data_IF_966662615289
#
_entry.id   IF_966662615289
#
_cell.length_a   1.000
_cell.length_b   1.000
_cell.length_c   1.000
_cell.angle_alpha   90.00
_cell.angle_beta   90.00
_cell.angle_gamma   90.00
#
_symmetry.space_group_name_H-M   'P 1'
#
loop_
_entity.id
_entity.type
_entity.pdbx_description
1 polymer ?
#
# COMPACT_ATOMS: atom_id res chain seq x y z
N UNK A 1 -14.34 -23.63 -16.60
CA UNK A 1 -14.45 -22.34 -16.04
C UNK A 1 -14.71 -21.65 -17.06
N UNK A 2 -15.79 -20.84 -17.25
CA UNK A 2 -16.48 -19.88 -18.15
C UNK A 2 -15.65 -18.68 -18.07
N UNK A 3 -15.04 -18.55 -19.02
CA UNK A 3 -14.07 -16.86 -19.60
C UNK A 3 -15.19 -15.66 -19.31
N UNK A 4 -15.12 -15.41 -17.67
CA UNK A 4 -15.96 -14.55 -17.62
C UNK A 4 -15.10 -13.04 -18.34
N UNK A 5 -15.98 -12.58 -19.51
CA UNK A 5 -15.22 -11.67 -20.44
C UNK A 5 -14.44 -10.48 -19.50
N UNK A 6 -13.77 -9.34 -20.14
CA UNK A 6 -13.75 -8.50 -19.75
C UNK A 6 -14.96 -7.14 -19.41
N UNK A 7 -14.73 -6.74 -18.23
CA UNK A 7 -15.76 -5.31 -17.90
C UNK A 7 -15.41 -3.87 -17.93
N UNK A 8 -15.94 -3.50 -18.46
CA UNK A 8 -15.39 -1.74 -18.25
C UNK A 8 -16.26 -0.71 -17.60
N UNK A 9 -15.48 0.45 -17.36
CA UNK A 9 -15.99 1.28 -16.42
C UNK A 9 -15.16 2.52 -16.83
N UNK A 10 -16.00 3.90 -17.43
CA UNK A 10 -15.22 5.20 -17.59
C UNK A 10 -15.99 6.02 -16.35
N UNK A 11 -14.92 6.34 -15.73
CA UNK A 11 -15.14 7.31 -14.58
C UNK A 11 -14.01 8.56 -14.55
N UNK A 12 -14.68 9.85 -14.46
CA UNK A 12 -14.53 11.28 -14.68
C UNK A 12 -13.87 11.64 -13.28
N UNK A 13 -12.55 11.89 -12.32
CA UNK A 13 -12.57 12.32 -11.26
C UNK A 13 -13.29 14.18 -11.34
N UNK A 14 -13.66 14.88 -10.17
CA UNK A 14 -13.80 15.82 -9.82
C UNK A 14 -12.75 16.80 -10.16
N UNK A 15 -11.65 16.35 -10.12
CA UNK A 15 -10.55 16.78 -9.93
C UNK A 15 -8.98 16.44 -10.59
N UNK A 16 -8.24 16.66 -11.56
CA UNK A 16 -7.05 16.82 -12.11
C UNK A 16 -6.18 15.56 -11.34
N UNK A 17 -6.30 14.44 -11.68
CA UNK A 17 -5.78 13.10 -10.99
C UNK A 17 -4.48 12.90 -11.15
N UNK A 18 -3.53 12.78 -10.19
CA UNK A 18 -2.65 11.87 -10.32
C UNK A 18 -2.49 10.52 -10.25
N UNK A 19 -2.68 9.82 -10.92
CA UNK A 19 -3.16 8.47 -10.75
C UNK A 19 -1.78 7.61 -10.19
N UNK A 20 -0.36 8.16 -10.64
CA UNK A 20 0.65 6.76 -10.46
C UNK A 20 1.26 7.35 -9.14
N UNK A 21 0.83 8.57 -8.96
CA UNK A 21 0.92 9.50 -7.71
C UNK A 21 -0.06 8.42 -6.15
N UNK A 22 -0.93 8.64 -6.82
CA UNK A 22 -2.26 7.94 -5.82
C UNK A 22 -1.71 6.42 -6.09
N UNK A 23 -1.66 5.72 -6.72
CA UNK A 23 -1.37 4.29 -6.32
C UNK A 23 -0.27 4.02 -5.94
N UNK A 24 0.42 4.62 -5.88
CA UNK A 24 2.14 4.27 -5.59
C UNK A 24 2.48 3.34 -4.51
N UNK A 25 1.91 3.93 -3.49
CA UNK A 25 2.24 2.97 -2.13
C UNK A 25 1.90 1.63 -2.28
N UNK A 26 0.50 0.90 -3.26
CA UNK A 26 -0.10 -0.31 -3.45
C UNK A 26 1.68 -0.97 -3.68
N UNK A 27 2.15 -0.68 -4.40
CA UNK A 27 3.02 -1.22 -5.23
C UNK A 27 4.42 -1.75 -4.04
N UNK A 28 4.53 -3.32 -4.27
CA UNK A 28 6.15 -4.11 -3.68
C UNK A 28 6.84 -4.21 -4.24
N UNK A 29 7.52 -2.82 -4.67
CA UNK A 29 9.20 -3.27 -5.59
C UNK A 29 8.99 -3.47 -6.95
N UNK A 30 9.84 -3.07 -7.49
CA UNK A 30 9.96 -3.31 -9.09
C UNK A 30 9.44 -4.43 -9.91
N UNK A 31 9.44 -6.00 -9.20
CA UNK A 31 9.11 -6.91 -9.66
C UNK A 31 7.78 -7.74 -8.92
N UNK A 32 6.71 -6.58 -8.29
CA UNK A 32 5.69 -6.57 -7.45
C UNK A 32 4.79 -7.81 -8.82
N UNK A 33 4.21 -9.30 -8.31
CA UNK A 33 3.09 -9.80 -9.25
C UNK A 33 2.10 -9.54 -8.96
N UNK A 34 1.63 -8.65 -7.96
CA UNK A 34 0.36 -8.10 -7.78
C UNK A 34 0.23 -6.66 -8.59
N UNK A 35 1.05 -6.13 -8.59
CA UNK A 35 1.24 -4.72 -9.25
C UNK A 35 2.38 -4.41 -10.26
N UNK A 36 1.53 -3.72 -11.59
CA UNK A 36 2.68 -3.49 -12.63
C UNK A 36 2.06 -2.15 -13.39
N UNK A 37 2.84 -1.29 -14.03
CA UNK A 37 3.04 0.06 -14.45
C UNK A 37 3.17 -0.18 -15.68
N UNK A 38 2.84 0.28 -16.53
CA UNK A 38 3.28 0.18 -18.43
C UNK A 38 3.65 0.83 -18.80
N UNK A 39 4.54 1.37 -19.41
CA UNK A 39 5.20 2.70 -20.17
C UNK A 39 4.14 3.22 -20.70
N UNK A 40 2.58 3.28 -20.75
CA UNK A 40 1.38 4.41 -21.35
C UNK A 40 1.00 4.73 -19.95
N UNK A 41 1.65 4.15 -19.23
CA UNK A 41 1.20 4.99 -17.83
C UNK A 41 -0.24 4.22 -17.40
N UNK A 42 -0.64 2.80 -17.64
CA UNK A 42 -1.41 2.25 -17.73
C UNK A 42 -1.05 1.66 -16.07
N UNK A 43 -1.82 1.51 -15.12
CA UNK A 43 -1.72 0.60 -13.77
C UNK A 43 -2.28 -0.67 -14.14
N UNK A 44 -1.67 -1.79 -13.37
CA UNK A 44 -2.43 -2.79 -13.37
C UNK A 44 -2.52 -3.14 -11.87
N UNK A 45 -3.58 -4.09 -11.35
CA UNK A 45 -3.86 -4.10 -9.46
C UNK A 45 -4.39 -5.78 -9.86
N UNK A 46 -3.56 -6.62 -9.38
CA UNK A 46 -4.26 -7.63 -9.39
C UNK A 46 -4.75 -7.81 -7.37
N UNK A 47 -6.26 -8.28 -7.27
CA UNK A 47 -6.58 -8.13 -5.95
C UNK A 47 -7.50 -9.64 -5.56
N UNK A 48 -7.11 -9.91 -4.46
CA UNK A 48 -8.36 -11.35 -4.02
C UNK A 48 -9.72 -10.48 -3.39
N UNK A 49 -10.90 -10.40 -4.11
CA UNK A 49 -11.70 -9.57 -3.72
C UNK A 49 -13.16 -10.60 -2.48
N UNK A 50 -13.43 -9.85 -1.78
CA UNK A 50 -15.36 -10.19 -1.75
C UNK A 50 -15.64 -11.41 -2.89
N UNK A 51 -15.79 -10.70 -3.75
CA UNK A 51 -16.40 -11.62 -4.56
C UNK A 51 -15.63 -12.76 -5.46
N UNK A 52 -13.89 -12.83 -5.19
CA UNK A 52 -13.28 -13.91 -5.41
C UNK A 52 -12.09 -13.10 -6.08
N UNK A 53 -11.25 -14.15 -7.03
CA UNK A 53 -10.01 -12.94 -7.75
C UNK A 53 -10.49 -12.15 -8.91
N UNK A 54 -9.93 -11.25 -8.78
CA UNK A 54 -10.09 -9.83 -9.83
C UNK A 54 -8.82 -9.04 -10.30
N UNK A 55 -8.17 -9.12 -11.86
CA UNK A 55 -7.61 -7.76 -11.89
C UNK A 55 -7.98 -6.83 -12.41
N UNK A 56 -7.47 -5.38 -12.13
CA UNK A 56 -8.08 -4.11 -12.22
C UNK A 56 -7.04 -3.41 -13.51
N UNK A 57 -6.74 -2.94 -14.52
CA UNK A 57 -6.25 -1.79 -15.57
C UNK A 57 -6.75 -0.67 -15.69
N UNK A 58 -6.04 0.40 -15.47
CA UNK A 58 -6.54 1.63 -15.09
C UNK A 58 -5.61 2.32 -16.12
N UNK A 59 -6.21 3.49 -16.88
CA UNK A 59 -5.20 4.39 -17.63
C UNK A 59 -6.40 5.90 -17.40
N UNK A 60 -5.35 6.72 -17.39
CA UNK A 60 -6.20 8.25 -17.63
C UNK A 60 -5.96 8.73 -18.94
N UNK A 61 -7.11 9.15 -19.54
CA UNK A 61 -6.65 9.53 -20.68
C UNK A 61 -8.17 11.15 -20.68
N UNK A 62 -7.70 12.68 -21.20
CA UNK A 62 -8.17 13.80 -21.09
C UNK A 62 -9.07 13.98 -19.84
N UNK A 63 -8.48 13.25 -19.01
CA UNK A 63 -9.19 13.53 -17.40
C UNK A 63 -10.18 12.33 -17.22
N UNK A 64 -10.19 11.23 -18.37
CA UNK A 64 -10.94 10.46 -17.42
C UNK A 64 -10.39 8.86 -17.45
N UNK A 65 -10.77 8.38 -16.66
CA UNK A 65 -10.15 7.47 -16.11
C UNK A 65 -11.22 6.02 -16.81
N UNK A 66 -10.18 5.31 -17.65
CA UNK A 66 -10.22 3.93 -17.97
C UNK A 66 -10.03 2.97 -17.45
N UNK A 67 -11.22 2.30 -16.64
CA UNK A 67 -10.72 1.03 -16.29
C UNK A 67 -11.34 -0.30 -16.75
N UNK A 68 -10.81 -1.08 -16.78
CA UNK A 68 -10.91 -2.50 -17.32
C UNK A 68 -10.62 -3.97 -16.37
N UNK A 69 -11.43 -4.59 -15.82
CA UNK A 69 -11.33 -5.56 -14.69
C UNK A 69 -11.97 -6.76 -15.67
N UNK A 70 -11.39 -7.81 -14.90
CA UNK A 70 -11.75 -9.75 -15.09
C UNK A 70 -11.65 -10.03 -13.87
N UNK A 71 -12.29 -11.41 -13.91
CA UNK A 71 -12.38 -12.35 -13.41
C UNK A 71 -13.56 -12.22 -12.45
N UNK A 72 -13.97 -12.94 -11.15
CA UNK A 72 -15.19 -12.97 -10.65
C UNK A 72 -15.44 -11.58 -9.53
N UNK A 73 -14.02 -11.20 -8.86
CA UNK A 73 -14.41 -9.72 -8.62
C UNK A 73 -14.42 -8.35 -9.40
N UNK A 74 -14.44 -8.74 -10.85
CA UNK A 74 -14.32 -7.39 -11.91
C UNK A 74 -15.31 -6.29 -11.48
N UNK A 75 -16.60 -6.76 -11.28
CA UNK A 75 -17.73 -5.79 -10.86
C UNK A 75 -17.23 -5.13 -9.48
N UNK A 76 -16.94 -5.61 -8.66
CA UNK A 76 -16.34 -5.40 -7.42
C UNK A 76 -15.42 -4.27 -7.03
N UNK A 77 -14.25 -4.83 -8.29
CA UNK A 77 -12.90 -3.85 -8.69
C UNK A 77 -13.70 -2.62 -9.38
N UNK A 78 -14.51 -2.46 -10.09
CA UNK A 78 -14.87 -1.57 -10.97
C UNK A 78 -16.03 -0.49 -10.50
N UNK A 79 -16.69 -1.09 -8.91
CA UNK A 79 -17.57 -0.47 -8.22
C UNK A 79 -16.23 0.60 -7.43
N UNK A 80 -14.85 -0.23 -7.05
CA UNK A 80 -14.32 0.72 -5.71
C UNK A 80 -13.40 1.63 -6.51
N UNK A 81 -13.42 1.87 -7.72
CA UNK A 81 -12.33 2.78 -8.74
C UNK A 81 -12.44 4.38 -8.14
N UNK A 82 -13.85 4.79 -7.78
CA UNK A 82 -13.53 5.99 -7.49
C UNK A 82 -13.44 6.02 -5.70
N UNK A 83 -13.15 5.40 -5.06
CA UNK A 83 -12.67 5.27 -3.53
C UNK A 83 -10.84 4.96 -3.56
N UNK A 84 -10.35 4.31 -4.58
CA UNK A 84 -9.57 3.56 -5.03
C UNK A 84 -8.53 4.96 -5.61
N UNK A 85 -9.18 6.03 -6.04
CA UNK A 85 -8.88 6.83 -6.52
C UNK A 85 -8.78 7.98 -5.56
N UNK A 86 -9.54 8.13 -4.81
CA UNK A 86 -9.52 9.22 -3.87
C UNK A 86 -10.87 9.99 -3.87
N UNK A 87 -12.10 9.37 -4.41
CA UNK A 87 -13.56 10.31 -3.94
C UNK A 87 -13.66 10.55 -2.60
N UNK A 88 -13.24 9.65 -1.82
CA UNK A 88 -13.61 9.41 -0.43
C UNK A 88 -12.31 10.57 0.52
N UNK A 89 -11.83 10.81 -0.13
CA UNK A 89 -10.25 11.66 0.14
C UNK A 89 -11.16 13.07 0.33
N UNK A 90 -10.86 13.81 1.21
CA UNK A 90 -11.39 15.23 1.75
C UNK A 90 -9.79 16.36 2.22
N UNK A 91 -9.67 16.56 1.23
CA UNK A 91 -8.64 17.30 0.95
C UNK A 91 -9.22 18.93 1.79
N UNK A 92 -10.18 19.31 1.41
CA UNK A 92 -10.62 20.44 1.80
C UNK A 92 -10.67 20.75 3.11
N UNK A 93 -9.84 22.03 3.91
CA UNK A 93 -9.68 21.97 5.02
C UNK A 93 -8.17 22.15 5.41
N UNK A 94 -7.57 21.28 4.20
CA UNK A 94 -5.56 20.86 4.48
C UNK A 94 -5.23 22.32 4.36
N UNK A 95 -4.46 23.22 5.36
CA UNK A 95 -3.71 24.15 5.08
C UNK A 95 -2.49 23.56 5.13
N UNK A 96 -1.70 24.02 3.97
CA UNK A 96 -0.27 24.19 3.71
C UNK A 96 0.49 25.42 4.50
N UNK A 97 0.80 24.89 5.94
CA UNK A 97 1.53 25.75 6.74
C UNK A 97 3.27 26.07 6.44
N UNK A 98 3.74 24.68 6.10
CA UNK A 98 4.91 25.10 5.45
C UNK A 98 5.30 25.57 4.14
N UNK A 99 6.49 26.04 3.57
CA UNK A 99 7.29 26.17 1.95
C UNK A 99 7.18 25.11 1.05
N UNK A 100 7.95 23.86 2.13
CA UNK A 100 7.90 22.78 1.26
C UNK A 100 6.99 22.23 1.26
N UNK A 101 5.30 22.20 1.94
CA UNK A 101 4.25 21.77 1.28
C UNK A 101 3.37 22.34 0.64
N UNK A 102 3.49 23.63 0.57
CA UNK A 102 3.02 24.21 -0.13
C UNK A 102 3.51 24.18 -1.60
N UNK A 103 4.65 24.24 -1.94
CA UNK A 103 5.29 24.05 -3.25
C UNK A 103 5.03 22.36 -3.73
N UNK A 104 5.04 21.49 -3.04
CA UNK A 104 4.32 19.97 -3.49
C UNK A 104 3.35 19.98 -3.67
N UNK A 105 2.08 20.47 -2.52
CA UNK A 105 1.39 20.52 -3.18
C UNK A 105 0.98 21.51 -4.32
N UNK A 106 1.61 22.07 -4.87
CA UNK A 106 1.35 22.68 -5.98
C UNK A 106 1.80 21.84 -7.08
N UNK A 107 2.88 21.19 -6.96
CA UNK A 107 2.96 20.52 -8.17
C UNK A 107 2.49 19.04 -8.25
N UNK A 108 1.76 18.86 -7.44
CA UNK A 108 0.78 17.70 -7.59
C UNK A 108 -0.45 17.76 -6.93
N UNK A 109 -1.18 19.24 -7.97
CA UNK A 109 -2.39 18.64 -7.55
C UNK A 109 -3.52 17.79 -7.38
N UNK A 110 -3.07 16.87 -8.08
CA UNK A 110 -3.87 15.12 -8.39
C UNK A 110 -3.59 14.69 -7.23
N UNK A 111 -2.67 14.64 -6.32
CA UNK A 111 -2.56 14.04 -5.29
C UNK A 111 -3.52 13.13 -4.37
N UNK A 112 -3.87 11.88 -4.01
CA UNK A 112 -5.24 11.65 -3.52
C UNK A 112 -4.73 10.82 -2.86
N UNK A 113 -5.22 10.53 -1.58
CA UNK A 113 -5.41 9.10 -0.32
C UNK A 113 -6.79 8.30 -0.95
N UNK A 114 -6.32 7.39 -1.66
CA UNK A 114 -7.10 6.26 -1.81
C UNK A 114 -6.97 5.42 -0.87
N UNK A 115 -8.39 4.68 -1.21
CA UNK A 115 -8.37 3.21 -0.82
C UNK A 115 -8.71 2.15 -1.66
N UNK A 116 -7.96 1.03 -0.99
CA UNK A 116 -8.30 -0.32 -1.97
C UNK A 116 -9.76 -1.20 -1.50
N UNK A 117 -10.24 -0.92 0.12
CA UNK A 117 -10.87 -1.62 0.94
C UNK A 117 -10.85 -3.16 0.83
N UNK A 118 -9.36 -3.77 1.16
CA UNK A 118 -9.36 -4.84 1.18
C UNK A 118 -7.75 -4.58 2.42
N UNK A 119 -8.35 -4.81 3.74
CA UNK A 119 -7.53 -4.63 4.96
C UNK A 119 -6.79 -5.96 5.27
N UNK A 120 -6.76 -6.66 4.82
CA UNK A 120 -5.97 -8.52 4.98
C UNK A 120 -5.20 -8.12 4.13
N UNK A 121 -5.45 -7.68 2.86
CA UNK A 121 -4.86 -7.55 1.76
C UNK A 121 -3.29 -6.64 1.89
N UNK A 122 -3.86 -5.64 2.76
CA UNK A 122 -2.73 -4.47 3.03
C UNK A 122 -1.98 -4.90 4.30
N UNK A 123 -2.61 -5.55 4.89
CA UNK A 123 -1.98 -6.00 6.44
C UNK A 123 -0.67 -6.93 6.22
N UNK A 124 -0.94 -7.49 5.16
CA UNK A 124 -0.02 -9.29 4.88
C UNK A 124 1.09 -8.16 4.58
N UNK A 125 1.27 -7.25 3.70
CA UNK A 125 3.40 -6.95 3.46
C UNK A 125 3.30 -5.64 4.28
N UNK A 126 2.43 -5.41 4.92
CA UNK A 126 2.76 -4.12 5.98
C UNK A 126 3.91 -5.37 6.76
N UNK A 127 3.04 -5.97 7.48
CA UNK A 127 3.76 -7.40 8.20
C UNK A 127 5.03 -8.27 7.91
N UNK A 128 5.34 -8.42 6.39
CA UNK A 128 6.50 -8.52 6.11
C UNK A 128 8.12 -7.33 5.76
N UNK A 129 7.37 -6.06 5.84
CA UNK A 129 8.08 -4.93 5.58
C UNK A 129 8.50 -4.86 7.38
N UNK A 130 7.82 -4.81 7.90
CA UNK A 130 8.67 -5.03 9.70
C UNK A 130 9.88 -5.35 9.99
N UNK A 131 11.09 -4.19 10.46
CA UNK A 131 11.77 -4.74 10.72
C UNK A 131 13.12 -4.90 9.85
N UNK A 132 12.93 -5.26 8.40
CA UNK A 132 13.67 -5.33 7.50
C UNK A 132 14.41 -4.33 6.42
N UNK A 133 15.05 -4.85 5.69
CA UNK A 133 15.13 -4.21 4.38
C UNK A 133 13.50 -4.80 3.73
N UNK A 134 13.36 -3.08 2.89
CA UNK A 134 11.78 -3.34 2.06
C UNK A 134 12.73 -4.29 0.71
N UNK A 135 13.30 -4.53 0.46
CA UNK A 135 13.93 -5.39 -0.61
C UNK A 135 13.65 -7.04 -0.27
N UNK A 136 14.14 -7.58 0.96
CA UNK A 136 13.83 -8.38 1.36
C UNK A 136 12.47 -8.93 1.76
N UNK A 137 11.35 -8.21 2.01
CA UNK A 137 10.01 -8.38 2.00
C UNK A 137 9.36 -8.40 0.44
N UNK A 138 9.80 -7.56 0.03
CA UNK A 138 9.21 -7.76 -1.40
C UNK A 138 9.31 -8.60 -2.18
N UNK A 139 10.63 -9.15 -1.71
CA UNK A 139 11.28 -10.62 -2.22
C UNK A 139 10.50 -11.86 -1.72
N UNK A 140 10.19 -11.59 -0.35
CA UNK A 140 9.41 -13.21 0.26
C UNK A 140 7.89 -12.57 -0.43
N UNK A 141 7.29 -11.87 -0.54
CA UNK A 141 5.95 -11.38 -0.85
C UNK A 141 5.73 -11.73 -2.83
N UNK A 142 6.84 -11.54 -3.42
CA UNK A 142 6.72 -12.14 -4.82
C UNK A 142 7.23 -13.63 -4.87
N UNK A 143 8.22 -14.23 -3.74
CA UNK A 143 8.11 -15.54 -3.63
C UNK A 143 6.44 -16.16 -3.64
N UNK A 144 6.17 -16.08 -2.16
CA UNK A 144 4.95 -16.32 -1.72
C UNK A 144 3.87 -16.43 -2.95
N UNK A 145 3.37 -15.20 -3.56
CA UNK A 145 2.34 -14.61 -4.44
C UNK A 145 2.71 -15.68 -5.73
N UNK A 146 3.82 -15.64 -6.11
CA UNK A 146 4.00 -16.81 -7.23
C UNK A 146 3.87 -18.12 -6.90
N UNK A 147 3.80 -18.43 -5.84
CA UNK A 147 3.63 -19.94 -5.19
C UNK A 147 1.94 -20.51 -4.94
N UNK A 148 1.87 -19.24 -4.34
CA UNK A 148 0.03 -19.59 -3.78
C UNK A 148 -0.91 -18.85 -3.62
N UNK A 149 -0.23 -17.57 -4.98
CA UNK A 149 -1.51 -17.07 -5.75
C UNK A 149 -1.34 -17.73 -7.24
N UNK A 150 -2.78 -17.49 -7.24
CA UNK A 150 -3.37 -18.06 -8.63
C UNK A 150 -3.21 -16.77 -9.96
N UNK A 151 -3.01 -17.80 -11.39
CA UNK A 151 -2.91 -16.40 -11.60
C UNK A 151 -3.88 -15.84 -12.42
N UNK A 152 -3.20 -14.51 -12.38
CA UNK A 152 -4.64 -12.87 -12.56
C UNK A 152 -5.33 -13.08 -13.54
N UNK A 153 -6.34 -13.15 -13.92
CA UNK A 153 -7.53 -12.91 -14.78
C UNK A 153 -7.30 -11.85 -16.05
N UNK A 154 -7.42 -12.24 -16.92
CA UNK A 154 -6.70 -11.52 -18.19
C UNK A 154 -5.63 -10.82 -18.19
N UNK A 155 -4.56 -11.33 -17.34
CA UNK A 155 -3.11 -11.06 -16.92
C UNK A 155 -2.25 -11.92 -16.47
N UNK A 156 -2.49 -13.43 -17.04
CA UNK A 156 -1.83 -14.37 -16.58
C UNK A 156 -0.62 -14.80 -15.90
N UNK A 157 0.07 -13.50 -16.45
CA UNK A 157 1.51 -13.37 -15.80
C UNK A 157 1.93 -12.68 -14.67
N UNK A 158 0.53 -11.80 -14.32
CA UNK A 158 0.43 -11.21 -12.83
C UNK A 158 0.23 -12.33 -11.28
N UNK A 159 -0.38 -12.33 -10.65
CA UNK A 159 -0.28 -13.16 -9.55
C UNK A 159 -1.69 -12.72 -8.89
N UNK A 160 -2.56 -13.24 -8.37
CA UNK A 160 -3.44 -12.46 -7.55
C UNK A 160 -3.23 -12.85 -5.55
N UNK A 161 -3.01 -11.83 -5.20
CA UNK A 161 -2.37 -12.58 -3.79
C UNK A 161 -3.35 -13.54 -3.24
N UNK A 162 -3.22 -14.78 -2.58
CA UNK A 162 -3.75 -15.61 -2.25
C UNK A 162 -4.71 -15.21 -1.29
N UNK A 163 -6.13 -16.23 -1.16
CA UNK A 163 -7.32 -15.79 -0.05
C UNK A 163 -6.54 -15.95 1.59
N UNK A 164 -7.32 -15.82 2.51
CA UNK A 164 -7.12 -15.53 3.46
C UNK A 164 -6.89 -17.07 4.47
N UNK A 165 -7.68 -18.16 3.88
CA UNK A 165 -7.65 -19.64 3.92
C UNK A 165 -6.35 -20.34 3.59
N UNK A 166 -5.55 -19.57 2.40
CA UNK A 166 -4.67 -20.34 1.47
C UNK A 166 -3.42 -19.71 2.61
N UNK A 167 -3.43 -17.83 3.15
CA UNK A 167 -2.37 -17.68 4.03
C UNK A 167 -2.19 -18.85 5.19
N UNK A 168 -3.45 -19.26 5.92
CA UNK A 168 -3.44 -20.22 6.80
C UNK A 168 -2.56 -21.62 6.45
N UNK A 169 -2.77 -22.25 5.41
CA UNK A 169 -2.21 -23.46 4.80
C UNK A 169 -1.04 -23.42 4.51
N UNK A 170 -0.24 -22.33 4.38
CA UNK A 170 1.38 -22.13 3.62
C UNK A 170 1.95 -23.08 4.55
N UNK A 171 2.71 -24.17 4.66
CA UNK A 171 3.76 -24.74 5.18
C UNK A 171 4.71 -23.85 5.86
N UNK A 172 5.15 -24.06 6.89
CA UNK A 172 6.38 -23.72 7.82
C UNK A 172 7.79 -23.47 6.82
N UNK A 173 7.87 -24.24 5.89
CA UNK A 173 8.75 -24.41 5.48
C UNK A 173 9.22 -23.13 3.95
N UNK A 174 7.87 -23.22 3.73
CA UNK A 174 7.88 -22.46 2.22
C UNK A 174 7.77 -20.88 3.22
N UNK A 175 7.18 -20.69 4.00
CA UNK A 175 7.58 -19.29 5.22
C UNK A 175 9.16 -18.73 5.21
N UNK A 176 9.84 -19.88 5.50
CA UNK A 176 10.75 -19.83 5.54
C UNK A 176 11.92 -19.62 4.22
N UNK A 177 11.73 -20.55 3.04
CA UNK A 177 12.11 -20.46 1.97
C UNK A 177 11.77 -19.23 1.45
N UNK A 178 10.70 -18.58 1.93
CA UNK A 178 10.61 -17.15 1.57
C UNK A 178 11.16 -16.32 1.60
N UNK A 179 12.09 -16.34 3.17
CA UNK A 179 12.89 -15.65 3.81
C UNK A 179 12.48 -14.72 5.15
N UNK A 180 10.85 -15.06 5.15
CA UNK A 180 10.24 -14.36 6.23
C UNK A 180 10.42 -15.15 7.68
N UNK A 181 10.75 -14.59 8.62
CA UNK A 181 10.62 -15.02 9.79
C UNK A 181 9.78 -15.71 10.22
N UNK A 182 9.60 -16.57 11.51
CA UNK A 182 8.67 -17.21 12.16
C UNK A 182 7.54 -16.85 12.85
N UNK A 183 7.86 -15.67 13.50
CA UNK A 183 7.07 -14.56 14.19
C UNK A 183 6.55 -14.01 13.48
N UNK A 184 6.87 -13.27 11.93
CA UNK A 184 6.23 -12.65 11.13
C UNK A 184 5.13 -13.36 10.25
N UNK A 185 5.29 -14.43 10.16
CA UNK A 185 4.43 -15.34 9.65
C UNK A 185 3.24 -15.90 10.39
N UNK A 186 3.41 -16.33 11.50
CA UNK A 186 2.77 -16.20 12.58
C UNK A 186 1.42 -15.44 12.53
N UNK A 187 1.74 -14.23 12.86
CA UNK A 187 1.30 -12.37 12.71
C UNK A 187 0.08 -12.88 11.31
N UNK A 188 0.74 -13.13 10.55
CA UNK A 188 0.18 -13.18 9.25
C UNK A 188 -1.23 -13.96 9.48
N UNK A 189 -0.87 -15.70 9.70
CA UNK A 189 -1.64 -16.50 9.78
C UNK A 189 -2.50 -16.42 10.91
N UNK A 190 -2.36 -15.46 12.05
CA UNK A 190 -3.49 -15.07 12.97
C UNK A 190 -4.57 -14.12 12.10
N UNK A 191 -4.07 -13.06 11.13
CA UNK A 191 -4.74 -12.16 11.44
C UNK A 191 -5.74 -12.44 9.72
N UNK A 192 -4.76 -13.85 9.11
CA UNK A 192 -6.28 -14.61 8.29
C UNK A 192 -7.02 -15.17 9.02
N UNK A 193 -7.12 -15.92 10.24
CA UNK A 193 -7.86 -16.44 11.14
C UNK A 193 -8.84 -15.33 11.03
N UNK A 194 -9.00 -14.09 11.04
CA UNK A 194 -9.66 -13.09 11.06
C UNK A 194 -9.99 -12.22 10.27
N UNK A 195 -9.61 -12.63 9.24
CA UNK A 195 -9.22 -11.55 8.15
C UNK A 195 -11.16 -10.89 7.76
N UNK A 196 -12.07 -11.81 8.02
CA UNK A 196 -13.51 -10.97 7.67
C UNK A 196 -13.58 -10.12 8.72
N UNK A 197 -13.47 -9.82 9.94
CA UNK A 197 -13.57 -9.21 11.36
C UNK A 197 -12.71 -7.88 10.94
N UNK A 198 -11.75 -8.15 10.46
CA UNK A 198 -10.81 -7.44 10.17
C UNK A 198 -11.33 -5.99 8.93
N UNK A 199 -11.68 -6.75 8.01
CA UNK A 199 -12.50 -6.11 7.04
C UNK A 199 -13.76 -5.50 7.53
N UNK A 200 -14.97 -5.64 8.35
CA UNK A 200 -15.47 -5.11 9.00
C UNK A 200 -15.81 -4.00 10.10
N UNK A 201 -14.36 -4.07 10.60
CA UNK A 201 -14.04 -3.41 10.97
C UNK A 201 -12.61 -2.54 11.55
N UNK A 202 -11.90 -2.15 10.42
CA UNK A 202 -10.70 -1.73 10.30
C UNK A 202 -10.12 -0.56 11.21
N UNK A 203 -10.15 -0.41 12.35
CA UNK A 203 -10.09 0.39 13.77
C UNK A 203 -8.29 0.21 14.21
N UNK A 204 -7.58 1.04 14.64
CA UNK A 204 -6.48 0.97 14.65
C UNK A 204 -6.40 -0.06 15.97
N UNK A 205 -7.55 -0.06 16.52
CA UNK A 205 -7.35 -0.69 18.27
C UNK A 205 -7.90 -1.98 18.11
N UNK A 206 -8.88 -2.56 16.56
CA UNK A 206 -8.82 -3.84 16.29
C UNK A 206 -7.38 -4.34 15.81
N UNK A 207 -6.87 -3.51 14.71
CA UNK A 207 -5.97 -4.09 13.85
C UNK A 207 -4.54 -4.54 14.70
N UNK A 208 -4.33 -3.64 15.93
CA UNK A 208 -3.19 -3.29 17.22
C UNK A 208 -3.88 -5.12 18.62
N UNK A 209 -5.14 -5.09 18.43
CA UNK A 209 -5.21 -6.28 19.11
C UNK A 209 -4.24 -7.10 18.38
N UNK A 210 -4.23 -7.86 17.29
CA UNK A 210 -3.30 -9.13 16.72
C UNK A 210 -1.88 -8.88 17.61
N UNK A 211 -1.61 -10.17 18.06
CA UNK A 211 -0.55 -10.03 18.22
C UNK A 211 0.54 -10.27 17.33
N UNK A 212 1.76 -8.76 17.57
CA UNK A 212 2.57 -8.29 16.39
C UNK A 212 2.28 -7.26 15.71
N UNK A 213 1.14 -6.71 15.58
CA UNK A 213 0.56 -5.70 15.18
C UNK A 213 0.79 -4.38 15.91
N UNK A 214 1.74 -3.31 15.88
CA UNK A 214 2.12 -2.34 16.16
C UNK A 214 1.70 -1.14 15.45
N UNK A 215 1.78 0.08 16.14
CA UNK A 215 1.27 1.48 15.48
C UNK A 215 2.22 1.68 14.08
N UNK A 216 2.56 1.19 13.88
CA UNK A 216 3.60 1.37 12.46
C UNK A 216 2.95 0.54 11.50
N UNK A 217 2.35 -0.84 11.65
CA UNK A 217 1.87 -1.94 10.84
C UNK A 217 0.61 -1.39 10.54
N UNK A 218 -0.34 -1.10 11.92
CA UNK A 218 -1.77 -0.38 11.71
C UNK A 218 -1.85 0.88 10.73
N UNK A 219 -1.20 1.71 11.25
CA UNK A 219 -0.74 3.07 10.41
C UNK A 219 -0.72 2.62 8.63
N UNK A 220 0.45 1.78 8.28
CA UNK A 220 0.88 1.41 6.97
C UNK A 220 -0.59 0.78 6.29
N UNK A 221 -1.37 -0.26 7.30
CA UNK A 221 -2.71 -1.15 6.60
C UNK A 221 -3.60 0.19 6.42
N UNK A 222 -3.76 1.03 7.28
CA UNK A 222 -5.20 1.64 7.45
C UNK A 222 -4.73 2.98 6.24
N UNK A 223 -3.50 3.52 6.10
CA UNK A 223 -3.52 4.20 5.03
C UNK A 223 -3.65 3.63 3.22
N UNK A 224 -3.92 2.52 3.05
CA UNK A 224 -3.67 1.63 2.15
C UNK A 224 -4.86 1.01 2.02
N UNK A 225 -5.69 0.40 3.18
CA UNK A 225 -7.13 -0.49 2.87
C UNK A 225 -8.13 1.08 3.07
N UNK A 226 -7.71 1.71 4.48
CA UNK A 226 -8.89 2.46 4.73
C UNK A 226 -9.27 3.93 4.29
N UNK A 227 -7.60 4.46 3.78
CA UNK A 227 -7.14 5.93 2.79
C UNK A 227 -7.44 7.01 3.79
N UNK A 228 -7.02 6.47 5.20
CA UNK A 228 -6.28 7.38 6.53
C UNK A 228 -5.17 8.17 5.94
N UNK A 229 -5.67 9.36 5.48
CA UNK A 229 -5.06 10.83 5.41
C UNK A 229 -4.05 11.36 6.39
N UNK A 230 -4.33 11.06 7.85
CA UNK A 230 -3.80 11.03 9.33
C UNK A 230 -3.12 10.14 9.91
N UNK A 231 -2.92 8.78 9.57
CA UNK A 231 -2.07 7.77 10.16
C UNK A 231 -1.03 7.50 10.03
N UNK A 232 0.26 7.95 11.01
CA UNK A 232 1.56 8.46 10.75
C UNK A 232 2.06 6.92 11.11
N UNK A 233 3.02 6.63 10.02
CA UNK A 233 3.74 5.32 10.33
C UNK A 233 4.52 5.80 11.72
N UNK A 234 4.37 5.91 12.92
CA UNK A 234 5.41 6.32 14.10
C UNK A 234 6.15 4.74 13.80
N UNK A 235 7.66 4.89 14.34
CA UNK A 235 8.53 4.02 14.35
C UNK A 235 8.96 3.52 13.36
N UNK A 236 8.84 4.19 12.00
CA UNK A 236 9.69 3.93 10.31
C UNK A 236 10.81 4.06 10.99
N UNK A 237 11.96 3.45 10.10
CA UNK A 237 13.23 3.90 10.55
C UNK A 237 13.83 5.30 9.73
N UNK A 238 12.95 5.89 8.67
CA UNK A 238 13.33 6.79 7.93
C UNK A 238 12.35 7.57 7.53
N UNK A 239 11.27 7.77 8.19
CA UNK A 239 10.28 8.68 7.46
C UNK A 239 10.36 10.02 8.99
N UNK A 240 10.99 9.73 10.35
CA UNK A 240 11.37 10.56 10.82
C UNK A 240 12.60 11.73 10.63
N UNK A 241 13.61 11.09 10.34
CA UNK A 241 14.67 11.64 9.67
C UNK A 241 14.59 12.04 8.30
N UNK A 242 13.43 12.09 7.66
CA UNK A 242 13.09 12.43 6.10
C UNK A 242 12.55 14.14 6.72
N UNK A 243 11.62 13.78 7.37
CA UNK A 243 10.33 14.84 7.73
C UNK A 243 10.97 16.23 8.51
N UNK A 244 11.82 15.87 9.66
CA UNK A 244 12.83 16.94 10.27
C UNK A 244 13.23 17.38 9.09
N UNK A 245 14.10 16.78 8.45
CA UNK A 245 14.68 17.42 7.48
C UNK A 245 14.25 17.97 6.36
N UNK A 246 13.41 17.50 6.20
CA UNK A 246 12.36 18.51 4.68
C UNK A 246 11.49 19.35 5.19
N UNK A 247 11.38 19.59 6.56
CA UNK A 247 10.80 20.54 7.18
C UNK A 247 11.63 21.75 7.98
N UNK A 248 12.69 21.34 8.81
CA UNK A 248 13.56 21.66 9.74
C UNK A 248 15.37 21.82 8.77
N UNK A 249 16.07 21.29 8.27
CA UNK A 249 16.79 20.57 8.19
C UNK A 249 18.04 20.32 8.94
N UNK A 250 17.16 19.33 9.94
CA UNK A 250 18.00 18.47 10.39
C UNK A 250 16.91 16.96 10.58
N UNK A 251 16.97 16.08 11.07
CA UNK A 251 17.00 15.04 11.54
C UNK A 251 16.61 15.00 12.93
N UNK A 252 14.83 13.94 12.95
CA UNK A 252 14.20 14.61 14.42
C UNK A 252 14.01 12.58 14.40
N UNK A 253 13.42 12.22 15.64
CA UNK A 253 12.79 11.10 16.26
C UNK A 253 11.48 10.97 16.14
N UNK A 254 10.85 9.82 16.61
CA UNK A 254 9.19 9.94 16.42
C UNK A 254 8.44 11.40 17.31
N UNK A 255 9.20 11.67 18.37
CA UNK A 255 8.76 12.62 18.81
C UNK A 255 8.54 14.05 18.41
N UNK A 256 9.49 14.28 17.89
CA UNK A 256 10.01 15.46 17.26
C UNK A 256 9.39 15.36 15.56
N UNK A 257 8.64 14.40 15.15
CA UNK A 257 8.26 14.02 13.66
C UNK A 257 7.12 14.39 14.13
N UNK A 258 6.12 13.74 15.53
CA UNK A 258 4.66 14.29 15.85
C UNK A 258 4.69 15.69 15.75
N UNK A 259 5.42 16.26 16.67
CA UNK A 259 5.30 17.82 17.01
C UNK A 259 5.50 18.86 15.68
N UNK A 260 6.54 18.05 14.49
CA UNK A 260 6.68 18.62 13.50
C UNK A 260 5.19 18.70 12.78
N UNK A 261 3.96 17.98 12.50
CA UNK A 261 3.33 17.65 11.78
C UNK A 261 2.33 17.34 12.47
N UNK A 262 2.33 18.10 13.90
CA UNK A 262 0.69 18.42 14.97
C UNK A 262 -0.30 19.51 13.72
N UNK A 263 0.25 20.43 13.64
CA UNK A 263 -0.07 21.65 12.84
C UNK A 263 -1.05 21.20 11.66
N UNK A 264 -0.87 19.95 11.01
CA UNK A 264 -1.34 19.60 10.11
C UNK A 264 -2.38 17.96 10.54
N UNK A 265 -2.82 17.58 12.11
CA UNK A 265 -3.85 17.03 12.26
C UNK A 265 -4.81 16.70 11.31
N UNK A 266 -5.20 15.32 10.78
CA UNK A 266 -6.31 14.71 9.52
C UNK A 266 -5.92 15.01 8.69
N UNK A 267 -4.45 15.40 8.75
CA UNK A 267 -3.77 14.99 7.39
C UNK A 267 -2.21 14.96 7.58
N UNK A 268 -1.99 14.39 8.59
CA UNK A 268 -0.33 13.96 8.95
C UNK A 268 0.16 13.27 7.81
N UNK A 269 -0.83 11.84 7.37
CA UNK A 269 0.16 10.94 6.32
C UNK A 269 -0.24 11.54 4.95
N UNK A 270 -0.86 12.78 4.77
CA UNK A 270 -0.86 13.08 3.52
C UNK A 270 0.58 14.08 3.31
N UNK A 271 0.79 14.95 4.77
CA UNK A 271 2.14 15.72 4.84
C UNK A 271 3.01 14.90 4.22
N UNK A 272 3.29 13.80 5.13
CA UNK A 272 4.42 12.50 4.48
C UNK A 272 4.48 12.32 3.50
N UNK A 273 3.58 11.83 2.74
CA UNK A 273 3.85 11.78 1.03
C UNK A 273 3.63 13.14 -0.01
N UNK A 274 3.70 14.23 0.49
CA UNK A 274 3.79 14.99 -0.12
C UNK A 274 5.70 15.40 0.29
N UNK A 275 6.25 15.60 1.48
CA UNK A 275 7.23 15.68 1.51
C UNK A 275 8.16 14.17 0.88
N UNK A 276 7.90 12.96 1.16
CA UNK A 276 8.71 12.26 0.61
C UNK A 276 8.93 13.07 -1.11
N UNK A 277 8.19 13.50 -1.66
CA UNK A 277 8.07 13.74 -2.81
C UNK A 277 8.81 14.72 -3.09
N UNK A 278 9.40 15.84 -2.32
CA UNK A 278 10.47 16.47 -2.39
C UNK A 278 11.70 16.76 -2.95
N UNK A 279 11.95 15.52 -2.53
CA UNK A 279 13.44 15.15 -3.02
C UNK A 279 14.53 15.67 -1.72
N UNK A 280 14.08 16.53 -0.51
CA UNK A 280 14.42 16.83 0.77
C UNK A 280 14.68 15.68 1.31
N UNK A 281 16.02 15.18 1.36
CA UNK A 281 16.21 13.96 2.00
C UNK A 281 17.72 14.15 2.69
N UNK A 282 18.22 13.83 3.85
CA UNK A 282 19.43 14.03 4.79
C UNK A 282 20.12 13.43 3.95
N UNK A 283 21.57 13.85 3.47
CA UNK A 283 22.59 13.27 2.87
C UNK A 283 22.88 11.78 3.24
N UNK A 284 23.34 10.81 1.92
CA UNK A 284 23.45 9.86 2.72
C UNK A 284 25.26 9.55 3.32
N UNK A 285 24.80 8.99 4.25
CA UNK A 285 26.40 8.63 4.90
C UNK A 285 26.31 7.44 4.93
N UNK A 286 27.36 6.60 4.38
CA UNK A 286 27.45 5.23 4.67
C UNK A 286 27.43 4.72 3.66
N UNK A 287 27.57 2.94 3.67
CA UNK A 287 27.10 2.01 1.82
C UNK A 287 25.80 1.27 2.72
N UNK A 288 25.22 1.12 1.52
CA UNK A 288 23.96 0.32 1.18
C UNK A 288 24.23 -1.19 2.48
N UNK A 289 23.35 -1.24 3.42
CA UNK A 289 23.13 -2.54 4.26
C UNK A 289 22.81 -3.65 3.05
N UNK A 290 24.02 -4.16 3.43
CA UNK A 290 23.72 -6.14 2.12
C UNK A 290 22.55 -6.64 2.92
N UNK A 291 21.39 -7.03 1.50
CA UNK A 291 20.69 -7.90 1.40
C UNK A 291 20.51 -8.89 2.24
N UNK A 292 20.73 -8.96 3.30
CA UNK A 292 20.63 -10.82 3.82
C UNK A 292 20.38 -12.06 3.15
N UNK A 293 20.57 -12.91 3.04
CA UNK A 293 19.94 -14.22 2.62
C UNK A 293 19.82 -15.38 3.23
N UNK A 294 18.97 -15.72 4.17
CA UNK A 294 18.57 -17.00 5.51
C UNK A 294 18.32 -17.89 4.70
N UNK A 295 17.96 -18.43 3.42
CA UNK A 295 17.09 -19.12 2.32
C UNK A 295 17.95 -20.25 2.77
N UNK A 296 19.24 -20.77 3.10
CA UNK A 296 20.23 -21.95 2.66
C UNK A 296 20.01 -22.91 3.55
N UNK A 297 19.41 -22.47 4.81
CA UNK A 297 19.86 -23.22 6.28
C UNK A 297 18.01 -23.95 6.57
#
# INVERSE_FOLDING_TARGET
>A
MTTVGARVREWRPAWELDLLGTLSPHRRGARDPAFRVEPDGAVWRASYTPDGPGTLRLRCVGGVVEATAWGAGAEWLLDGVPELLGAADEPDGFVARHDVVREQLRRRPGLRIGRTRRVFEALVPAVMEQKVLGAEAWRGWGYLLRRFGEPAPGAPHMRVPPPPEVWVRIPSWEWHRSGLEAVRSRTIMGAARVAKRLEEEPSERRLRSLPGVGVWTAAETRQRAVGDADAVSVGDYHLPGMVGWALIGRKVDDAGMLELLEPYAGHRYRVTRLLESSGRRPPRRGPRLPVRDYRAF
#
